data_IF_753055754315
#
_entry.id   IF_753055754315
#
_cell.length_a   1.000
_cell.length_b   1.000
_cell.length_c   1.000
_cell.angle_alpha   90.00
_cell.angle_beta   90.00
_cell.angle_gamma   90.00
#
_symmetry.space_group_name_H-M   'P 1'
#
loop_
_entity.id
_entity.type
_entity.pdbx_description
1 polymer ?
#
# COMPACT_ATOMS: atom_id res chain seq x y z
N UNK A 1 10.81 -14.38 14.53
CA UNK A 1 8.89 -14.50 14.78
C UNK A 1 8.20 -14.97 14.23
N UNK A 2 6.57 -14.65 14.57
CA UNK A 2 5.41 -15.46 14.41
C UNK A 2 4.53 -14.82 13.76
N UNK A 3 4.22 -14.64 12.24
CA UNK A 3 3.10 -13.80 11.44
C UNK A 3 2.26 -14.32 11.56
N UNK A 4 0.84 -13.51 11.73
CA UNK A 4 -0.42 -14.04 11.19
C UNK A 4 -0.75 -13.16 10.13
N UNK A 5 -1.64 -13.67 8.67
CA UNK A 5 -1.63 -13.31 7.68
C UNK A 5 -3.57 -13.09 7.26
N UNK A 6 -3.78 -12.15 7.57
CA UNK A 6 -5.34 -12.15 7.29
C UNK A 6 -5.44 -11.11 5.79
N UNK A 7 -5.99 -11.71 4.58
CA UNK A 7 -5.92 -11.17 3.49
C UNK A 7 -7.53 -11.30 2.81
N UNK A 8 -7.46 -10.33 2.06
CA UNK A 8 -8.75 -10.55 1.12
C UNK A 8 -8.72 -11.40 0.14
N UNK A 9 -9.61 -12.58 -0.53
CA UNK A 9 -9.68 -13.42 -1.54
C UNK A 9 -9.70 -13.34 -2.71
N UNK A 10 -8.98 -12.46 -3.37
CA UNK A 10 -8.72 -12.13 -4.68
C UNK A 10 -6.76 -11.61 -4.85
N UNK A 11 -6.83 -11.82 -6.09
CA UNK A 11 -5.32 -11.59 -6.89
C UNK A 11 -4.51 -10.87 -5.96
N UNK A 12 -4.86 -9.57 -5.55
CA UNK A 12 -4.04 -8.74 -4.83
C UNK A 12 -3.85 -9.54 -3.28
N UNK A 13 -4.35 -9.72 -2.62
CA UNK A 13 -4.52 -10.30 -1.09
C UNK A 13 -3.46 -12.00 -1.26
N UNK A 14 -4.37 -12.39 -2.30
CA UNK A 14 -3.23 -14.05 -2.91
C UNK A 14 -1.65 -13.98 -3.14
N UNK A 15 -1.44 -12.46 -4.08
CA UNK A 15 -0.15 -12.41 -4.18
C UNK A 15 0.68 -12.09 -3.29
N UNK A 16 0.14 -10.74 -2.57
CA UNK A 16 0.73 -10.11 -1.62
C UNK A 16 1.36 -11.01 -0.18
N UNK A 17 0.27 -11.69 -0.27
CA UNK A 17 0.55 -12.76 0.84
C UNK A 17 1.85 -13.68 0.82
N UNK A 18 1.94 -14.22 -0.46
CA UNK A 18 3.06 -14.85 -0.35
C UNK A 18 4.27 -13.80 -0.62
N UNK A 19 4.57 -12.80 -0.85
CA UNK A 19 5.11 -11.94 -0.70
C UNK A 19 6.06 -11.62 0.92
N UNK A 20 5.02 -11.88 1.49
CA UNK A 20 5.03 -11.54 2.57
C UNK A 20 5.25 -12.85 3.20
N UNK A 21 4.88 -13.89 3.30
CA UNK A 21 5.11 -15.03 3.46
C UNK A 21 6.69 -15.40 2.90
N UNK A 22 7.21 -15.49 2.35
CA UNK A 22 8.60 -15.58 1.65
C UNK A 22 9.63 -14.43 2.26
N UNK A 23 9.14 -12.97 2.72
CA UNK A 23 9.97 -12.01 3.13
C UNK A 23 10.12 -12.65 5.05
N UNK A 24 9.30 -13.10 5.62
CA UNK A 24 9.03 -13.78 6.70
C UNK A 24 9.98 -14.57 7.33
N UNK A 25 10.57 -15.65 6.01
CA UNK A 25 11.07 -17.04 5.96
C UNK A 25 12.24 -16.58 5.83
N UNK A 26 12.76 -15.97 4.86
CA UNK A 26 14.25 -14.87 4.37
C UNK A 26 14.74 -14.70 5.46
N UNK A 27 14.24 -14.24 6.43
CA UNK A 27 14.52 -13.42 7.54
C UNK A 27 13.95 -14.16 9.08
N UNK A 28 14.29 -15.37 8.75
CA UNK A 28 14.11 -16.29 9.77
C UNK A 28 12.74 -16.48 10.36
N UNK A 29 11.91 -16.00 10.39
CA UNK A 29 10.30 -15.79 10.54
C UNK A 29 9.43 -17.24 10.54
N UNK A 30 8.28 -17.06 10.76
CA UNK A 30 7.39 -18.37 10.71
C UNK A 30 6.57 -17.89 10.23
N UNK A 31 5.21 -17.87 9.60
CA UNK A 31 4.11 -17.40 8.87
C UNK A 31 3.04 -18.72 9.88
N UNK A 32 2.01 -18.41 10.92
CA UNK A 32 1.66 -19.48 11.46
C UNK A 32 0.29 -19.94 10.68
N UNK A 33 -0.37 -19.06 10.04
CA UNK A 33 -1.45 -18.71 9.46
C UNK A 33 -1.71 -17.60 8.41
N UNK A 34 -2.34 -18.01 6.80
CA UNK A 34 -2.83 -17.37 5.91
C UNK A 34 -4.22 -17.51 5.35
N UNK A 35 -5.20 -16.84 5.80
CA UNK A 35 -6.72 -16.90 5.81
C UNK A 35 -7.23 -15.50 4.68
N UNK A 36 -7.89 -16.06 3.87
CA UNK A 36 -8.54 -15.32 2.52
C UNK A 36 -9.53 -15.17 2.78
N UNK A 37 -10.71 -13.72 3.16
CA UNK A 37 -11.64 -13.22 3.66
C UNK A 37 -12.36 -12.52 2.04
N UNK A 38 -13.96 -13.54 1.35
CA UNK A 38 -14.36 -12.12 0.51
C UNK A 38 -14.76 -10.54 1.03
N UNK A 39 -14.79 -10.23 0.22
CA UNK A 39 -14.71 -8.73 0.40
C UNK A 39 -15.80 -8.04 1.59
N UNK A 40 -16.98 -9.03 1.44
CA UNK A 40 -18.46 -8.70 2.10
C UNK A 40 -18.44 -9.23 3.45
N UNK A 41 -17.71 -10.20 3.94
CA UNK A 41 -17.31 -10.83 5.68
C UNK A 41 -17.49 -9.66 6.53
N UNK A 42 -18.37 -9.63 7.41
CA UNK A 42 -18.49 -9.04 8.45
C UNK A 42 -18.35 -9.67 9.94
N UNK A 43 -18.21 -10.93 10.09
CA UNK A 43 -18.09 -11.41 11.34
C UNK A 43 -16.69 -12.62 10.89
N UNK A 44 -15.89 -12.16 12.14
CA UNK A 44 -14.71 -12.16 12.08
C UNK A 44 -14.30 -12.91 13.51
N UNK A 45 -15.49 -13.20 14.15
CA UNK A 45 -15.05 -14.44 15.68
C UNK A 45 -14.22 -15.24 15.53
N UNK A 46 -14.94 -16.22 14.76
CA UNK A 46 -13.95 -17.83 14.73
C UNK A 46 -12.22 -17.18 14.11
N UNK A 47 -11.97 -16.44 13.32
CA UNK A 47 -10.56 -15.60 12.89
C UNK A 47 -10.04 -15.51 14.11
N UNK A 48 -10.73 -14.45 14.96
CA UNK A 48 -9.87 -13.87 15.87
C UNK A 48 -9.37 -15.07 17.35
N UNK A 49 -10.69 -15.79 16.96
CA UNK A 49 -10.33 -16.97 17.82
C UNK A 49 -8.82 -17.46 17.57
N UNK A 50 -9.28 -18.14 16.65
CA UNK A 50 -7.39 -18.76 15.68
C UNK A 50 -6.22 -18.04 16.20
N UNK A 51 -6.20 -16.75 15.74
CA UNK A 51 -5.37 -15.39 15.44
C UNK A 51 -5.32 -15.93 17.26
N UNK A 52 -6.16 -15.54 18.47
CA UNK A 52 -5.30 -15.88 19.58
C UNK A 52 -4.82 -17.21 20.20
N UNK A 53 -4.88 -18.57 19.57
CA UNK A 53 -4.75 -19.92 19.25
C UNK A 53 -3.11 -19.79 19.06
N UNK A 54 -3.42 -19.56 17.86
CA UNK A 54 -2.07 -19.26 16.63
C UNK A 54 -0.79 -18.67 17.98
N UNK A 55 -0.82 -17.48 18.62
CA UNK A 55 -0.21 -16.56 19.51
C UNK A 55 0.67 -15.65 18.79
N UNK A 56 0.47 -15.36 17.84
CA UNK A 56 1.73 -14.35 16.95
C UNK A 56 2.22 -13.20 17.36
N UNK A 57 3.71 -13.01 17.16
CA UNK A 57 4.12 -12.13 17.50
C UNK A 57 3.51 -10.97 17.02
N UNK A 58 2.61 -10.77 16.15
CA UNK A 58 2.36 -9.89 14.90
C UNK A 58 1.20 -10.29 14.26
N UNK A 59 0.27 -9.40 13.44
CA UNK A 59 -0.77 -9.58 12.36
C UNK A 59 -0.94 -8.80 11.30
N UNK A 60 -0.30 -9.72 9.98
CA UNK A 60 -0.33 -8.54 8.95
C UNK A 60 -1.63 -8.98 8.05
N UNK A 61 -2.40 -7.10 8.14
CA UNK A 61 -3.84 -7.12 7.22
C UNK A 61 -3.47 -6.85 6.22
N UNK A 62 -3.93 -7.52 5.20
CA UNK A 62 -4.47 -6.84 3.80
C UNK A 62 -6.39 -7.32 3.34
N UNK A 63 -6.66 -6.60 3.96
CA UNK A 63 -7.86 -6.68 4.01
C UNK A 63 -8.73 -5.59 3.40
N UNK A 64 -9.73 -5.39 2.33
CA UNK A 64 -10.25 -4.82 1.36
C UNK A 64 -11.74 -4.50 1.35
N UNK A 65 -12.22 -3.66 1.24
CA UNK A 65 -13.72 -3.21 1.33
C UNK A 65 -14.04 -3.12 3.35
N UNK A 66 -15.42 -3.89 3.03
CA UNK A 66 -16.03 -3.64 4.04
C UNK A 66 -15.75 -4.87 5.25
N UNK A 67 -14.65 -5.30 4.84
CA UNK A 67 -14.38 -6.48 5.91
C UNK A 67 -13.49 -5.48 6.49
N UNK A 68 -12.77 -4.49 5.90
CA UNK A 68 -11.78 -3.70 7.25
C UNK A 68 -12.46 -3.17 8.58
N UNK A 69 -13.57 -2.31 7.96
CA UNK A 69 -14.43 -1.90 9.40
C UNK A 69 -14.80 -2.93 10.61
N UNK A 70 -15.21 -3.77 9.84
CA UNK A 70 -15.92 -5.00 10.33
C UNK A 70 -14.95 -5.90 11.51
N UNK A 71 -13.46 -5.96 10.73
CA UNK A 71 -12.60 -6.84 11.71
C UNK A 71 -12.28 -6.05 12.58
N UNK A 72 -11.59 -4.38 12.40
CA UNK A 72 -10.89 -4.10 13.68
C UNK A 72 -12.20 -3.69 14.47
N UNK A 73 -13.29 -3.62 14.29
CA UNK A 73 -14.16 -3.15 15.61
C UNK A 73 -14.11 -4.43 16.44
N UNK A 74 -14.31 -5.34 15.73
CA UNK A 74 -14.21 -6.75 16.38
C UNK A 74 -12.90 -7.22 17.40
N UNK A 75 -11.58 -7.19 16.79
CA UNK A 75 -10.11 -6.72 17.36
C UNK A 75 -10.45 -6.07 18.72
N UNK A 76 -11.13 -4.77 18.50
CA UNK A 76 -10.37 -3.86 19.10
C UNK A 76 -11.65 -4.37 20.31
N UNK A 77 -12.90 -4.96 20.37
CA UNK A 77 -13.87 -4.94 21.07
C UNK A 77 -12.75 -6.41 21.97
N UNK A 78 -12.76 -7.70 21.17
CA UNK A 78 -11.83 -8.87 21.77
C UNK A 78 -10.68 -8.51 22.89
N UNK A 79 -10.12 -7.28 22.54
CA UNK A 79 -9.20 -6.55 24.10
C UNK A 79 -7.99 -7.20 22.96
N UNK A 80 -8.00 -7.74 21.88
CA UNK A 80 -6.89 -7.88 21.00
C UNK A 80 -5.67 -6.73 20.32
N UNK A 81 -6.24 -5.99 20.02
CA UNK A 81 -5.01 -4.22 19.80
C UNK A 81 -4.13 -4.04 20.65
N UNK A 82 -4.45 -4.34 21.90
CA UNK A 82 -3.24 -3.81 22.78
C UNK A 82 -2.35 -5.10 23.65
N UNK A 83 -2.67 -6.07 22.55
CA UNK A 83 -2.12 -7.67 22.90
C UNK A 83 -0.78 -8.20 21.95
N UNK A 84 -1.39 -8.07 20.55
CA UNK A 84 -0.77 -8.23 19.52
C UNK A 84 -0.73 -7.22 18.37
N UNK A 85 0.38 -6.47 17.90
CA UNK A 85 0.61 -5.50 17.10
C UNK A 85 0.04 -6.29 15.67
N UNK A 86 -0.37 -4.64 14.70
CA UNK A 86 -0.90 -4.99 13.72
C UNK A 86 -0.03 -3.92 12.93
N UNK A 87 0.19 -4.44 11.56
CA UNK A 87 0.26 -3.54 10.23
C UNK A 87 -0.33 -3.88 9.02
N UNK A 88 -0.99 -2.71 8.24
CA UNK A 88 -1.61 -3.26 6.91
C UNK A 88 -1.04 -2.43 5.82
N UNK A 89 -1.06 -2.87 4.62
CA UNK A 89 -0.96 -2.04 3.42
C UNK A 89 -1.89 -1.87 2.79
N UNK A 90 -3.14 -2.08 3.30
CA UNK A 90 -4.74 -1.61 2.95
C UNK A 90 -5.14 -0.60 3.74
N UNK A 91 -5.14 -0.47 5.30
CA UNK A 91 -5.90 0.33 6.09
C UNK A 91 -5.44 2.16 5.54
N UNK A 92 -6.19 2.53 6.23
CA UNK A 92 -6.54 4.29 5.72
C UNK A 92 -6.52 4.30 3.99
N UNK A 93 -6.53 3.37 3.40
CA UNK A 93 -7.45 3.98 1.84
C UNK A 93 -8.55 4.43 1.88
N UNK A 94 -9.72 4.21 2.44
CA UNK A 94 -10.60 4.57 2.39
C UNK A 94 -10.80 5.67 3.77
N UNK A 95 -10.03 6.05 4.02
CA UNK A 95 -10.03 7.04 5.48
C UNK A 95 -10.38 6.49 6.58
N UNK A 96 -10.58 4.98 6.76
CA UNK A 96 -10.67 3.93 8.11
C UNK A 96 -10.60 4.86 9.07
N UNK A 97 -9.19 5.56 9.42
CA UNK A 97 -8.64 5.68 10.62
C UNK A 97 -9.50 7.26 11.18
N UNK A 98 -9.89 7.71 10.04
CA UNK A 98 -11.26 8.38 10.70
C UNK A 98 -12.62 8.14 11.08
N UNK A 99 -13.19 7.20 10.69
CA UNK A 99 -14.03 6.88 10.39
C UNK A 99 -14.35 5.50 11.90
N UNK A 100 -13.56 5.08 12.22
CA UNK A 100 -13.05 4.20 13.48
C UNK A 100 -12.57 5.27 14.67
N UNK A 101 -13.16 4.61 15.91
CA UNK A 101 -12.76 5.25 16.84
C UNK A 101 -10.93 5.02 17.29
N UNK A 102 -10.37 6.01 18.05
CA UNK A 102 -9.25 5.90 18.60
C UNK A 102 -8.97 4.57 19.31
N UNK A 103 -9.84 3.93 20.29
CA UNK A 103 -9.70 2.89 20.44
C UNK A 103 -9.82 1.56 19.99
N UNK A 104 -10.49 1.55 18.29
CA UNK A 104 -10.34 1.01 17.61
C UNK A 104 -9.30 0.64 16.43
N UNK A 105 -8.29 1.43 16.43
CA UNK A 105 -7.13 1.42 15.55
C UNK A 105 -5.89 2.17 16.05
N UNK A 106 -5.72 2.99 17.09
CA UNK A 106 -4.67 3.66 17.43
C UNK A 106 -3.58 2.51 17.37
N UNK A 107 -2.32 2.77 17.14
CA UNK A 107 -1.30 1.75 17.22
C UNK A 107 -1.27 1.21 15.89
N UNK A 108 -2.13 1.03 14.96
CA UNK A 108 -1.88 0.62 13.84
C UNK A 108 -0.74 0.98 13.05
N UNK A 109 0.28 0.06 12.18
CA UNK A 109 0.80 0.11 11.27
C UNK A 109 0.53 0.51 10.01
N UNK A 110 1.14 1.18 9.32
CA UNK A 110 0.50 1.41 7.74
C UNK A 110 2.29 1.64 6.95
N UNK A 111 1.91 1.07 5.96
CA UNK A 111 3.31 1.20 4.89
C UNK A 111 2.57 2.14 3.13
N UNK A 112 3.02 2.90 2.99
CA UNK A 112 2.29 3.47 1.97
C UNK A 112 3.98 4.45 1.13
N UNK A 113 3.47 5.01 -0.06
CA UNK A 113 4.12 5.97 -1.04
C UNK A 113 3.58 6.99 -0.61
N UNK A 114 2.55 7.46 0.13
CA UNK A 114 1.93 8.70 0.31
C UNK A 114 1.57 8.71 1.80
N UNK A 115 1.12 9.54 2.19
CA UNK A 115 -0.16 10.33 3.38
C UNK A 115 -0.09 12.35 3.20
N UNK A 116 -0.76 12.42 3.40
CA UNK A 116 -1.32 13.68 3.10
C UNK A 116 -0.15 14.72 3.84
N UNK A 117 -0.01 13.89 5.51
CA UNK A 117 0.48 14.63 6.29
C UNK A 117 2.38 14.97 5.86
N UNK A 118 2.91 14.37 4.97
CA UNK A 118 4.15 13.89 4.24
C UNK A 118 4.51 16.21 4.66
N UNK A 119 5.72 16.09 4.51
CA UNK A 119 6.37 17.36 5.28
C UNK A 119 7.21 17.89 3.37
N UNK A 120 6.75 18.57 2.64
CA UNK A 120 7.51 18.83 1.58
C UNK A 120 6.64 19.98 0.77
N UNK A 121 7.60 20.57 0.24
CA UNK A 121 7.13 22.53 -0.62
C UNK A 121 6.04 21.54 -1.52
N UNK A 122 6.15 20.52 -1.97
CA UNK A 122 5.30 19.98 -3.47
C UNK A 122 4.14 19.68 -2.76
N UNK A 123 4.42 18.96 -1.66
CA UNK A 123 2.76 18.41 -0.96
C UNK A 123 1.97 19.90 -0.36
N UNK A 124 2.57 20.36 0.40
CA UNK A 124 2.39 21.26 0.79
C UNK A 124 1.13 22.25 0.49
N UNK A 125 1.79 22.69 -0.97
CA UNK A 125 1.43 23.34 -2.07
C UNK A 125 0.14 22.18 -2.99
N UNK A 126 0.33 21.09 -3.22
CA UNK A 126 -0.59 20.32 -3.75
C UNK A 126 -2.15 20.32 -2.84
N UNK A 127 -2.11 20.15 -1.34
CA UNK A 127 -2.99 20.26 -0.14
C UNK A 127 -3.36 21.22 -0.35
N UNK A 128 -2.68 22.48 -0.19
CA UNK A 128 -3.45 24.16 -0.32
C UNK A 128 -4.58 23.86 -1.68
N UNK A 129 -4.12 23.74 -2.45
CA UNK A 129 -4.68 23.93 -3.79
C UNK A 129 -5.84 23.10 -3.81
N UNK A 130 -5.83 21.77 -3.04
CA UNK A 130 -7.01 20.88 -2.92
C UNK A 130 -8.42 21.20 -2.12
N UNK A 131 -7.94 21.81 -0.78
CA UNK A 131 -8.56 22.05 -0.25
C UNK A 131 -8.91 24.01 -0.48
N UNK A 132 -8.36 24.24 -1.07
CA UNK A 132 -9.53 25.59 -1.46
C UNK A 132 -10.17 25.66 -3.12
N UNK A 133 -9.90 24.00 -3.68
CA UNK A 133 -11.10 23.39 -4.77
C UNK A 133 -12.19 22.87 -4.09
N UNK A 134 -12.17 21.80 -3.30
CA UNK A 134 -13.14 21.07 -2.26
C UNK A 134 -13.53 21.56 -1.17
N UNK A 135 -12.55 22.16 -0.64
CA UNK A 135 -12.95 22.63 1.07
C UNK A 135 -11.95 21.74 1.97
N UNK A 136 -12.10 22.58 3.18
CA UNK A 136 -11.10 21.89 4.53
C UNK A 136 -12.08 20.46 4.93
N UNK A 137 -13.15 20.44 4.69
CA UNK A 137 -13.87 18.93 5.66
C UNK A 137 -13.65 17.39 4.43
N UNK A 138 -13.17 18.22 3.11
CA UNK A 138 -12.75 17.13 2.32
C UNK A 138 -12.26 15.66 2.84
N UNK A 139 -12.26 14.61 2.78
CA UNK A 139 -11.15 13.57 3.09
C UNK A 139 -10.30 13.70 3.14
N UNK A 140 -9.00 13.23 3.38
CA UNK A 140 -7.95 13.01 3.52
C UNK A 140 -7.12 12.31 2.16
N UNK A 141 -6.31 12.92 1.39
CA UNK A 141 -6.22 12.40 -0.31
C UNK A 141 -5.31 11.67 0.13
N UNK A 142 -5.77 10.35 -0.17
CA UNK A 142 -5.06 8.86 -0.24
C UNK A 142 -4.08 8.57 -0.40
N UNK A 143 -3.16 7.18 -0.77
CA UNK A 143 -2.48 6.92 -1.52
C UNK A 143 -2.69 6.53 -2.99
N UNK A 144 -3.67 6.04 -2.58
CA UNK A 144 -4.52 5.49 -4.17
C UNK A 144 -4.96 6.80 -5.36
N UNK A 145 -5.74 7.98 -4.78
CA UNK A 145 -5.77 9.19 -5.18
C UNK A 145 -4.24 9.88 -5.69
N UNK A 146 -3.45 9.58 -4.88
CA UNK A 146 -1.90 10.22 -5.43
C UNK A 146 -1.81 9.42 -6.46
N UNK A 147 -1.49 8.31 -6.24
CA UNK A 147 -1.20 7.01 -7.33
C UNK A 147 -1.54 7.38 -8.95
N UNK A 148 -3.35 7.64 -8.90
CA UNK A 148 -3.81 8.10 -9.89
C UNK A 148 -3.44 9.33 -10.60
N UNK A 149 -2.90 10.63 -9.45
CA UNK A 149 -2.08 12.24 -9.51
C UNK A 149 -0.98 11.79 -10.30
N UNK A 150 0.02 11.41 -9.77
CA UNK A 150 1.23 11.31 -10.06
C UNK A 150 1.48 10.70 -11.62
N UNK A 151 0.68 9.13 -11.49
CA UNK A 151 0.99 8.50 -12.53
C UNK A 151 0.33 9.39 -13.56
N UNK A 152 -1.01 10.19 -13.79
CA UNK A 152 -1.23 10.84 -15.28
C UNK A 152 -0.67 12.03 -14.96
N UNK A 153 0.49 12.95 -14.51
CA UNK A 153 1.48 13.81 -14.62
C UNK A 153 3.21 13.14 -15.33
N UNK A 154 3.13 11.65 -15.11
CA UNK A 154 4.18 10.88 -15.68
C UNK A 154 3.82 10.48 -17.18
N UNK A 155 2.14 9.88 -17.66
CA UNK A 155 2.15 10.03 -18.85
C UNK A 155 1.90 11.27 -19.42
N UNK A 156 1.23 12.53 -18.84
CA UNK A 156 1.31 13.72 -19.76
C UNK A 156 3.07 14.59 -19.94
N UNK A 157 3.80 14.26 -19.48
CA UNK A 157 5.14 14.40 -19.44
C UNK A 157 5.60 13.20 -20.65
N UNK A 158 5.50 12.32 -20.88
CA UNK A 158 5.69 11.37 -21.68
C UNK A 158 5.21 11.33 -23.23
N UNK A 159 3.89 11.81 -23.10
CA UNK A 159 3.43 12.67 -24.33
C UNK A 159 3.81 13.79 -24.59
N UNK A 160 4.39 14.98 -23.77
CA UNK A 160 5.16 15.71 -24.12
C UNK A 160 6.17 15.64 -24.75
N UNK A 161 6.88 14.55 -24.40
CA UNK A 161 8.10 13.87 -25.00
C UNK A 161 8.09 13.31 -26.23
N UNK A 162 7.49 12.96 -26.32
CA UNK A 162 7.06 11.76 -27.77
C UNK A 162 6.40 12.52 -29.09
N UNK A 163 5.89 14.04 -28.22
CA UNK A 163 4.84 15.00 -29.11
C UNK A 163 4.00 13.84 -29.40
N UNK A 164 3.36 12.99 -29.51
CA UNK A 164 2.25 12.41 -29.74
C UNK A 164 1.46 11.94 -28.94
N UNK A 165 0.18 11.69 -28.90
CA UNK A 165 -0.17 10.50 -27.75
C UNK A 165 -0.21 9.13 -28.51
N UNK A 166 0.43 8.59 -29.34
CA UNK A 166 0.32 7.54 -30.53
C UNK A 166 1.01 6.44 -29.56
N UNK A 167 0.92 5.56 -28.87
CA UNK A 167 0.95 4.21 -27.07
C UNK A 167 2.03 4.25 -27.42
N UNK A 168 2.65 3.46 -28.64
CA UNK A 168 4.26 3.28 -28.48
C UNK A 168 5.04 4.14 -28.18
N UNK A 169 4.82 5.15 -29.01
CA UNK A 169 5.48 6.06 -28.69
C UNK A 169 5.78 6.96 -27.39
N UNK A 170 4.77 6.88 -26.79
CA UNK A 170 4.29 7.42 -24.79
C UNK A 170 5.15 6.06 -24.34
N UNK A 171 4.60 5.05 -24.82
CA UNK A 171 5.54 4.02 -23.48
C UNK A 171 7.58 4.44 -24.26
N UNK A 172 7.64 3.98 -25.41
CA UNK A 172 9.31 4.33 -25.85
C UNK A 172 10.13 5.90 -24.58
N UNK A 173 8.76 6.84 -24.30
CA UNK A 173 9.44 8.16 -23.95
C UNK A 173 9.36 7.63 -22.64
N UNK A 174 8.45 7.17 -22.14
CA UNK A 174 8.45 6.15 -20.20
C UNK A 174 9.14 5.79 -20.19
N UNK A 175 9.98 4.83 -21.35
CA UNK A 175 11.05 3.94 -21.11
C UNK A 175 12.65 4.69 -21.02
N UNK A 176 12.58 5.56 -21.08
CA UNK A 176 13.72 6.99 -21.06
C UNK A 176 13.88 6.96 -19.72
N UNK A 177 13.06 6.42 -18.39
CA UNK A 177 13.10 6.77 -16.93
C UNK A 177 12.56 8.06 -16.39
N UNK A 178 11.70 8.22 -17.44
CA UNK A 178 11.10 9.82 -17.10
C UNK A 178 10.57 9.76 -15.34
N UNK A 179 10.65 11.25 -14.69
CA UNK A 179 11.00 11.56 -13.59
C UNK A 179 10.15 12.32 -13.09
N UNK A 180 9.11 13.02 -12.29
CA UNK A 180 8.65 13.93 -11.49
C UNK A 180 8.63 14.09 -10.04
N UNK A 181 9.26 15.30 -9.38
CA UNK A 181 8.52 15.73 -8.29
C UNK A 181 7.22 15.65 -8.30
N UNK A 182 6.57 14.83 -7.40
CA UNK A 182 5.21 14.72 -6.96
C UNK A 182 5.07 14.83 -5.00
N UNK A 183 4.30 15.36 -4.99
CA UNK A 183 3.62 15.52 -3.41
C UNK A 183 4.14 14.43 -2.53
N UNK A 184 4.45 12.87 -2.95
CA UNK A 184 4.62 11.77 -2.40
C UNK A 184 6.40 11.72 -2.45
N UNK A 185 6.92 12.90 -3.33
CA UNK A 185 8.87 12.46 -3.22
C UNK A 185 8.77 12.57 -4.69
N UNK A 186 10.02 12.32 -4.97
CA UNK A 186 10.40 12.02 -6.49
C UNK A 186 9.97 10.75 -6.91
N UNK A 187 9.13 10.56 -8.11
CA UNK A 187 8.62 9.44 -8.59
C UNK A 187 9.43 9.23 -9.99
N UNK A 188 10.30 7.80 -10.28
CA UNK A 188 10.62 7.63 -11.55
C UNK A 188 10.14 6.15 -11.97
N UNK A 189 10.00 6.54 -13.18
CA UNK A 189 9.54 5.25 -14.27
C UNK A 189 11.17 4.12 -14.35
N UNK A 190 10.73 2.55 -14.09
CA UNK A 190 11.75 1.86 -14.06
C UNK A 190 11.40 1.14 -15.39
N UNK A 191 12.62 1.41 -16.28
CA UNK A 191 12.58 1.19 -18.32
C UNK A 191 12.22 -0.68 -17.70
N UNK A 192 12.76 -1.18 -17.19
CA UNK A 192 12.90 -2.29 -17.08
C UNK A 192 11.34 -3.14 -17.11
N UNK A 193 10.54 -2.49 -15.85
CA UNK A 193 9.68 -3.37 -14.90
C UNK A 193 8.10 -2.93 -15.12
N UNK A 194 8.63 -1.42 -15.67
CA UNK A 194 7.58 -0.53 -15.69
C UNK A 194 6.64 0.11 -14.69
N UNK A 195 7.41 -0.10 -13.56
CA UNK A 195 6.74 0.33 -12.15
C UNK A 195 7.77 1.61 -12.27
N UNK A 196 7.27 2.13 -11.09
CA UNK A 196 8.12 3.43 -10.46
C UNK A 196 9.15 3.13 -9.01
N UNK A 197 9.56 3.68 -9.21
CA UNK A 197 10.82 4.00 -8.00
C UNK A 197 10.32 5.34 -7.12
N UNK A 198 10.06 4.86 -5.90
CA UNK A 198 9.24 5.56 -5.20
C UNK A 198 10.18 6.09 -3.72
N UNK A 199 9.61 7.24 -2.85
CA UNK A 199 9.89 6.74 -1.35
C UNK A 199 8.44 6.02 -0.68
N UNK A 200 8.64 5.39 0.13
CA UNK A 200 7.77 4.68 0.76
C UNK A 200 8.04 5.14 2.39
N UNK A 201 7.06 4.87 3.39
CA UNK A 201 6.67 5.83 4.56
C UNK A 201 6.26 4.43 5.28
N UNK A 202 6.46 4.44 6.51
CA UNK A 202 5.75 3.73 7.79
C UNK A 202 5.37 4.64 8.52
N UNK A 203 3.69 4.61 8.78
CA UNK A 203 2.93 5.35 9.33
C UNK A 203 2.66 4.60 10.27
N UNK A 204 2.08 5.16 11.93
CA UNK A 204 1.52 4.76 12.78
C UNK A 204 -0.04 5.26 13.07
N UNK A 205 -1.12 4.95 12.82
CA UNK A 205 -2.65 5.79 13.26
C UNK A 205 -2.24 6.03 15.00
N UNK A 206 -2.47 7.14 15.25
CA UNK A 206 -2.87 8.37 16.30
C UNK A 206 -3.27 9.22 16.11
N UNK A 207 -4.80 8.74 17.27
CA UNK A 207 -5.41 9.94 17.60
C UNK A 207 -6.47 10.36 15.90
N UNK A 208 -6.96 9.54 15.29
CA UNK A 208 -7.62 9.81 13.81
C UNK A 208 -6.24 10.30 13.06
N UNK A 209 -5.16 10.52 13.04
CA UNK A 209 -3.71 11.03 12.46
C UNK A 209 -3.15 9.82 11.99
N UNK A 210 -2.18 10.06 10.91
CA UNK A 210 -1.09 8.93 10.61
C UNK A 210 0.04 10.00 10.62
N UNK A 211 0.80 9.67 11.72
CA UNK A 211 1.94 9.80 11.86
C UNK A 211 2.94 9.03 11.62
N UNK A 212 4.34 9.95 10.32
CA UNK A 212 4.89 8.97 9.22
C UNK A 212 6.27 8.68 10.84
N UNK A 213 6.38 7.63 11.02
CA UNK A 213 7.59 6.78 11.75
C UNK A 213 9.06 6.97 11.28
N UNK A 214 8.98 6.36 10.03
CA UNK A 214 10.30 6.11 9.04
C UNK A 214 9.40 6.10 7.43
N UNK A 215 10.82 6.68 7.09
CA UNK A 215 11.07 6.95 5.91
C UNK A 215 12.13 6.26 4.98
N UNK A 216 11.61 5.85 3.47
CA UNK A 216 12.73 4.76 2.89
C UNK A 216 12.78 4.85 1.43
N UNK A 217 14.06 5.86 1.51
CA UNK A 217 13.80 6.93 0.03
C UNK A 217 14.35 5.98 -1.38
N UNK A 218 13.74 6.26 -2.18
CA UNK A 218 13.64 5.77 -3.54
C UNK A 218 14.16 4.07 -3.59
N UNK A 219 12.90 3.48 -2.93
CA UNK A 219 12.85 2.34 -2.81
C UNK A 219 12.39 1.79 -4.76
N UNK A 220 13.18 0.89 -4.99
CA UNK A 220 13.04 0.16 -6.58
C UNK A 220 12.13 -1.03 -6.47
N UNK A 221 11.33 -1.50 -7.57
CA UNK A 221 10.41 -2.50 -8.04
C UNK A 221 10.93 -3.81 -7.22
N UNK A 222 11.36 -4.00 -6.54
CA UNK A 222 12.49 -5.15 -6.14
C UNK A 222 11.86 -6.55 -6.52
N UNK A 223 10.27 -7.15 -6.51
CA UNK A 223 9.78 -8.24 -6.59
C UNK A 223 9.75 -8.40 -7.88
N UNK A 224 8.88 -7.31 -8.76
CA UNK A 224 8.85 -7.38 -9.90
C UNK A 224 10.14 -7.03 -11.01
N UNK A 225 11.04 -6.86 -10.56
CA UNK A 225 12.49 -6.99 -11.08
C UNK A 225 13.03 -8.21 -10.74
N UNK A 226 12.85 -9.12 -10.24
CA UNK A 226 12.82 -9.88 -9.52
C UNK A 226 12.66 -11.23 -10.79
N UNK A 227 11.97 -10.99 -11.50
CA UNK A 227 11.03 -12.39 -12.62
C UNK A 227 10.84 -11.02 -14.03
N UNK A 228 10.82 -9.91 -14.16
CA UNK A 228 10.20 -9.28 -15.07
C UNK A 228 11.76 -8.12 -16.01
N UNK A 229 11.35 -8.29 -16.95
CA UNK A 229 12.34 -7.21 -17.55
C UNK A 229 11.87 -6.93 -19.09
N UNK A 230 10.89 -6.25 -19.13
CA UNK A 230 10.14 -5.76 -20.36
C UNK A 230 11.19 -5.23 -22.12
N UNK A 231 12.60 -4.70 -21.17
CA UNK A 231 13.71 -4.54 -22.01
C UNK A 231 14.45 -5.29 -22.83
N UNK A 232 14.36 -6.50 -22.51
CA UNK A 232 15.07 -7.74 -22.79
C UNK A 232 14.04 -8.93 -23.46
N UNK A 233 12.48 -8.76 -23.01
CA UNK A 233 11.63 -9.11 -23.25
C UNK A 233 10.33 -8.42 -23.53
N UNK A 234 9.75 -7.74 -24.57
CA UNK A 234 8.85 -6.55 -24.47
C UNK A 234 7.96 -7.25 -24.89
N UNK A 235 7.75 -8.48 -24.89
CA UNK A 235 6.14 -9.19 -25.29
C UNK A 235 6.00 -10.19 -24.22
N UNK A 236 6.47 -9.97 -23.18
CA UNK A 236 6.42 -10.69 -22.31
C UNK A 236 4.76 -10.37 -21.68
N UNK A 237 4.05 -11.22 -21.49
CA UNK A 237 2.51 -10.98 -20.73
C UNK A 237 2.27 -12.11 -19.67
N UNK A 238 3.28 -13.20 -18.95
CA UNK A 238 3.22 -13.98 -18.51
C UNK A 238 2.59 -13.01 -16.68
N UNK A 239 1.70 -13.93 -16.06
CA UNK A 239 1.89 -14.02 -14.82
C UNK A 239 2.63 -14.59 -14.33
N UNK A 240 3.57 -14.11 -13.02
CA UNK A 240 4.32 -14.75 -12.41
C UNK A 240 4.08 -14.91 -11.36
N UNK A 241 4.02 -16.44 -11.01
CA UNK A 241 3.89 -17.26 -9.39
C UNK A 241 4.75 -17.28 -8.33
N UNK A 242 4.69 -16.98 -7.28
CA UNK A 242 6.14 -16.38 -6.47
C UNK A 242 5.94 -18.31 -6.12
N UNK A 243 7.49 -18.70 -6.35
CA UNK A 243 7.67 -19.85 -5.73
C UNK A 243 8.37 -19.67 -4.23
N UNK A 244 7.98 -20.36 -3.43
CA UNK A 244 8.24 -20.51 -1.98
C UNK A 244 8.76 -21.68 -1.73
#
# INVERSE_FOLDING_TARGET
KKVYVIAADYNYGQITSQWVKKYVQDNGGEVASIDFFPLNVTDFGATISKIQAAKPDFVWSALVGGAHISFYRQWAAAGMRTRIPMASTTFAVGNEHITLSPEECNGMLICYNYFEGLKNPVNDAFIKRFHARFGDNYPNVTELAMGTYQGFWLWADAVKKAGTTERLKVIDALETGISIDAPSGKVTIDPPTHHCVLDVHIAEVKDKKLVVLQDFAQQPPADTAAVCNLKKNPDDNQQYVIKI
#
